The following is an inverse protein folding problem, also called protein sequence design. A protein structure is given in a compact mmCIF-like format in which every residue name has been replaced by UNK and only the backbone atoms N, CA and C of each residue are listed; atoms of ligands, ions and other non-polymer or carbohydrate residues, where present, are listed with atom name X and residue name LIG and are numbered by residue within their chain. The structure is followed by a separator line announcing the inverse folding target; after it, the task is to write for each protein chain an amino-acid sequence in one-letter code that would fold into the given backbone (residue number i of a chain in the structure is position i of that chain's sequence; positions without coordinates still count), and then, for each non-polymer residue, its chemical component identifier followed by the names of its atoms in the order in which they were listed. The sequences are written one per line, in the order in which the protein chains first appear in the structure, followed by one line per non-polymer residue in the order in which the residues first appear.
data_IF_707875133506
#
_entry.id   IF_707875133506
#
_cell.length_a   1.000
_cell.length_b   1.000
_cell.length_c   1.000
_cell.angle_alpha   90.00
_cell.angle_beta   90.00
_cell.angle_gamma   90.00
#
_symmetry.space_group_name_H-M   'P 1'
#
loop_
_entity.id
_entity.type
_entity.pdbx_description
1 polymer ?
#
# COMPACT_ATOMS: atom_id res chain seq x y z
N UNK A 1 -15.09 -6.36 8.65
CA UNK A 1 -14.78 -5.95 7.04
C UNK A 1 -13.49 -7.35 7.37
N UNK A 2 -13.18 -7.64 6.25
CA UNK A 2 -12.42 -8.86 5.91
C UNK A 2 -10.87 -8.78 5.41
N UNK A 3 -9.81 -8.76 5.51
CA UNK A 3 -8.35 -8.46 4.64
C UNK A 3 -8.16 -9.76 4.11
N UNK A 4 -7.91 -9.63 3.15
CA UNK A 4 -7.15 -10.82 2.22
C UNK A 4 -5.93 -10.06 1.07
N UNK A 5 -5.11 -11.43 0.63
CA UNK A 5 -4.08 -10.90 -0.04
C UNK A 5 -4.49 -11.15 -1.26
N UNK A 6 -4.32 -9.87 -2.31
CA UNK A 6 -4.90 -10.23 -3.45
C UNK A 6 -4.22 -11.23 -4.55
N UNK A 7 -4.61 -12.00 -5.89
CA UNK A 7 -3.97 -12.40 -6.46
C UNK A 7 -4.58 -12.13 -8.08
N UNK A 8 -4.49 -12.92 -9.06
CA UNK A 8 -4.76 -12.25 -10.30
C UNK A 8 -6.20 -12.50 -10.51
N UNK A 9 -7.26 -13.28 -9.84
CA UNK A 9 -8.50 -13.28 -9.81
C UNK A 9 -9.42 -11.92 -8.68
N UNK A 10 -8.24 -11.07 -8.50
CA UNK A 10 -8.80 -9.70 -7.93
C UNK A 10 -8.54 -8.76 -9.05
N UNK A 11 -7.81 -8.75 -9.92
CA UNK A 11 -7.29 -7.71 -10.58
C UNK A 11 -8.28 -6.82 -11.30
N UNK A 12 -9.68 -7.44 -11.58
CA UNK A 12 -10.90 -6.42 -11.78
C UNK A 12 -12.01 -5.77 -10.63
N UNK A 13 -11.39 -6.34 -10.06
CA UNK A 13 -12.16 -5.80 -8.33
C UNK A 13 -11.42 -4.16 -8.07
N UNK A 14 -9.89 -4.88 -8.10
CA UNK A 14 -8.93 -3.78 -7.44
C UNK A 14 -8.69 -2.57 -8.12
N UNK A 15 -8.85 -2.70 -9.72
CA UNK A 15 -8.30 -1.57 -10.71
C UNK A 15 -9.10 -0.58 -10.38
N UNK A 16 -10.44 -0.57 -10.66
CA UNK A 16 -11.02 0.89 -10.52
C UNK A 16 -10.93 1.39 -9.10
N UNK A 17 -10.55 1.17 -8.10
CA UNK A 17 -10.27 1.21 -6.99
C UNK A 17 -9.08 2.02 -6.97
N UNK A 18 -7.78 1.06 -7.58
CA UNK A 18 -6.07 1.98 -7.92
C UNK A 18 -5.70 3.01 -8.69
N UNK A 19 -7.44 3.26 -9.70
CA UNK A 19 -7.19 4.56 -10.56
C UNK A 19 -7.41 5.51 -9.57
N UNK A 20 -8.80 5.09 -8.76
CA UNK A 20 -9.28 6.14 -8.04
C UNK A 20 -8.21 6.53 -6.99
N UNK A 21 -7.43 5.64 -6.25
CA UNK A 21 -6.01 6.02 -5.39
C UNK A 21 -5.11 7.12 -6.65
N UNK A 22 -4.95 6.61 -7.75
CA UNK A 22 -3.88 7.56 -8.74
C UNK A 22 -4.83 9.13 -8.69
N UNK A 23 -5.65 9.28 -9.09
CA UNK A 23 -6.74 10.47 -8.84
C UNK A 23 -6.93 11.42 -7.86
N UNK A 24 -6.66 10.56 -6.57
CA UNK A 24 -6.73 11.24 -5.41
C UNK A 24 -5.11 11.86 -5.43
N UNK A 25 -4.30 11.17 -5.92
CA UNK A 25 -2.70 11.56 -5.49
C UNK A 25 -1.94 12.58 -6.72
N UNK A 26 -3.64 13.01 -7.74
CA UNK A 26 -3.56 14.04 -8.69
C UNK A 26 -2.72 13.74 -9.78
N UNK A 27 -2.66 12.09 -10.22
CA UNK A 27 -1.91 11.54 -11.37
C UNK A 27 -3.48 11.08 -12.65
N UNK A 28 -3.40 11.38 -13.84
CA UNK A 28 -4.13 10.98 -14.59
C UNK A 28 -4.77 9.65 -14.43
N UNK A 29 -6.24 9.40 -14.43
CA UNK A 29 -6.57 7.96 -14.37
C UNK A 29 -6.06 7.10 -15.37
N UNK A 30 -5.51 6.45 -16.19
CA UNK A 30 -4.96 5.76 -17.12
C UNK A 30 -5.87 4.60 -17.14
N UNK A 31 -6.82 3.53 -17.13
CA UNK A 31 -7.41 3.03 -16.54
C UNK A 31 -6.60 1.46 -17.19
N UNK A 32 -6.16 1.14 -18.25
CA UNK A 32 -5.82 0.40 -19.03
C UNK A 32 -4.20 -0.16 -18.99
N UNK A 33 -3.73 1.15 -18.71
CA UNK A 33 -1.99 1.46 -18.01
C UNK A 33 -1.77 1.18 -16.36
N UNK A 34 -3.18 1.70 -15.65
CA UNK A 34 -3.36 0.52 -14.47
C UNK A 34 -3.29 -0.51 -13.98
N UNK A 35 -4.48 -0.98 -14.91
CA UNK A 35 -4.17 -2.07 -14.88
C UNK A 35 -3.48 -2.99 -15.26
N UNK A 36 -2.80 -2.66 -16.25
CA UNK A 36 -1.47 -3.61 -16.73
C UNK A 36 -0.19 -3.70 -15.71
N UNK A 37 0.19 -2.17 -15.07
CA UNK A 37 0.66 -2.10 -14.09
C UNK A 37 0.49 -3.12 -13.09
N UNK A 38 -0.63 -3.39 -12.06
CA UNK A 38 -1.16 -4.28 -11.45
C UNK A 38 -0.84 -5.97 -11.78
N UNK A 39 -1.58 -6.13 -13.24
CA UNK A 39 -1.18 -7.52 -13.28
C UNK A 39 0.38 -7.96 -13.54
N UNK A 40 0.76 -7.00 -14.03
CA UNK A 40 2.57 -7.58 -14.09
C UNK A 40 3.11 -7.59 -12.76
N UNK A 41 3.02 -6.79 -11.53
CA UNK A 41 3.52 -6.76 -10.01
C UNK A 41 3.13 -8.32 -9.60
N UNK A 42 1.56 -8.54 -9.55
CA UNK A 42 0.70 -9.58 -9.24
C UNK A 42 1.79 -10.95 -10.03
N UNK A 43 1.14 -10.71 -11.62
CA UNK A 43 2.08 -12.32 -12.14
C UNK A 43 3.51 -12.62 -11.52
N UNK A 44 4.27 -11.34 -11.43
CA UNK A 44 5.88 -11.53 -11.60
C UNK A 44 5.98 -11.75 -9.73
N UNK A 45 4.57 -11.45 -9.03
CA UNK A 45 4.99 -11.34 -7.41
C UNK A 45 6.09 -10.57 -6.84
N UNK A 46 5.67 -9.15 -7.47
CA UNK A 46 6.74 -8.31 -7.49
C UNK A 46 6.11 -7.15 -6.25
N UNK A 47 5.32 -7.32 -5.83
CA UNK A 47 4.33 -6.72 -4.90
C UNK A 47 3.61 -7.68 -3.78
N UNK A 48 3.24 -7.69 -2.60
CA UNK A 48 2.08 -7.99 -1.95
C UNK A 48 0.97 -7.08 -1.72
N UNK A 49 -0.16 -7.27 -2.11
CA UNK A 49 -1.42 -6.08 -2.35
C UNK A 49 -2.28 -7.07 -1.14
N UNK A 50 -2.72 -6.50 0.12
CA UNK A 50 -3.92 -6.62 0.84
C UNK A 50 -5.29 -5.96 0.31
N UNK A 51 -5.98 -6.40 0.70
CA UNK A 51 -7.44 -6.51 0.07
C UNK A 51 -8.68 -5.85 1.40
N UNK A 52 -8.93 -4.91 1.63
CA UNK A 52 -9.95 -4.72 2.91
C UNK A 52 -11.43 -4.88 2.15
N UNK A 53 -12.27 -6.13 2.63
CA UNK A 53 -13.92 -6.64 1.81
C UNK A 53 -14.74 -6.05 2.74
N UNK A 54 -15.64 -6.00 2.54
CA UNK A 54 -16.93 -5.67 3.16
C UNK A 54 -17.17 -6.92 3.92
N UNK A 55 -17.77 -7.21 5.02
CA UNK A 55 -18.50 -8.60 5.39
C UNK A 55 -19.56 -8.60 4.97
N UNK A 56 -20.60 -7.70 4.65
CA UNK A 56 -21.95 -8.00 4.26
C UNK A 56 -22.22 -8.15 2.29
N UNK A 57 -20.92 -7.97 1.90
CA UNK A 57 -20.54 -7.79 0.10
C UNK A 57 -19.81 -8.34 -0.02
N UNK A 58 -18.94 -8.95 -0.42
CA UNK A 58 -17.52 -9.60 -1.06
C UNK A 58 -17.20 -9.28 -2.57
N UNK A 59 -17.94 -8.24 -3.28
CA UNK A 59 -17.49 -7.56 -4.07
C UNK A 59 -17.43 -6.02 -3.95
N UNK A 60 -17.68 -5.86 -2.57
CA UNK A 60 -17.64 -4.28 -2.43
C UNK A 60 -15.61 -4.03 -2.13
N UNK A 61 -14.77 -3.83 -2.60
CA UNK A 61 -13.81 -3.17 -1.76
C UNK A 61 -13.94 -1.85 -0.73
N UNK A 62 -13.15 -1.81 -0.12
CA UNK A 62 -13.53 -0.52 1.09
C UNK A 62 -11.67 -0.30 0.93
N UNK A 63 -10.99 -0.72 1.04
CA UNK A 63 -9.39 -0.30 1.06
C UNK A 63 -8.35 -1.14 -0.04
N UNK A 64 -7.19 -1.09 -0.08
CA UNK A 64 -6.44 -1.58 -0.45
C UNK A 64 -5.09 -1.03 0.47
N UNK A 65 -3.91 -1.75 0.25
CA UNK A 65 -2.53 -1.39 0.63
C UNK A 65 -1.46 -2.42 -0.38
N UNK A 66 -0.87 -1.82 -0.68
CA UNK A 66 0.51 -2.61 -1.61
C UNK A 66 1.82 -2.52 -1.34
N UNK A 67 2.43 -3.43 -0.81
CA UNK A 67 3.51 -3.29 -0.20
C UNK A 67 5.24 -4.06 -1.44
N UNK A 68 6.17 -3.16 -1.53
CA UNK A 68 7.31 -3.95 -2.46
C UNK A 68 8.71 -5.04 -1.22
N UNK A 69 8.39 -5.60 -1.83
CA UNK A 69 9.88 -6.29 -0.54
C UNK A 69 10.88 -6.09 -1.26
N UNK A 70 11.70 -5.15 -0.23
CA UNK A 70 13.37 -5.12 -0.57
C UNK A 70 14.41 -5.48 0.15
N UNK A 71 15.38 -5.28 0.91
CA UNK A 71 16.28 -6.00 1.95
C UNK A 71 17.56 -4.62 2.23
N UNK A 72 17.66 -4.96 3.64
CA UNK A 72 18.90 -4.52 4.28
C UNK A 72 19.96 -5.39 4.22
N UNK A 73 21.11 -5.18 3.43
CA UNK A 73 21.98 -5.38 3.17
C UNK A 73 22.89 -5.47 4.52
N UNK A 74 22.39 -4.06 5.63
CA UNK A 74 23.55 -4.60 6.83
C UNK A 74 22.94 -5.18 7.51
N UNK A 75 22.16 -5.86 7.92
CA UNK A 75 21.02 -6.22 8.43
C UNK A 75 20.56 -7.59 8.21
N UNK A 76 21.60 -8.04 6.72
CA UNK A 76 20.95 -9.41 5.96
C UNK A 76 19.47 -9.72 6.20
N UNK A 77 18.77 -8.82 6.02
CA UNK A 77 16.96 -9.27 6.70
C UNK A 77 16.27 -8.71 5.51
N UNK A 78 14.63 -9.06 5.51
CA UNK A 78 14.10 -8.38 4.37
C UNK A 78 13.87 -7.18 4.60
N UNK A 79 13.41 -6.33 4.73
CA UNK A 79 12.27 -5.14 4.40
C UNK A 79 11.09 -4.89 3.77
N UNK A 80 9.97 -4.43 4.58
CA UNK A 80 8.93 -3.76 3.19
C UNK A 80 8.64 -2.58 3.33
N UNK A 81 8.57 -2.21 1.92
CA UNK A 81 8.01 -0.58 1.83
C UNK A 81 6.59 -0.72 1.19
N UNK A 82 5.98 0.24 2.15
CA UNK A 82 4.64 0.04 2.27
C UNK A 82 4.24 1.47 1.54
N UNK A 83 4.04 1.27 0.27
CA UNK A 83 4.40 2.53 -0.69
C UNK A 83 2.47 3.19 -1.33
N UNK A 84 1.69 2.02 -1.83
CA UNK A 84 0.63 2.83 -1.78
C UNK A 84 -0.51 2.29 -0.32
N UNK A 85 -1.23 3.04 -0.35
CA UNK A 85 -2.25 2.71 0.69
C UNK A 85 -3.72 3.75 0.33
N UNK A 86 -5.20 3.08 0.36
CA UNK A 86 -6.15 3.81 -0.28
C UNK A 86 -6.97 3.41 0.24
N UNK A 87 -8.16 4.38 1.08
CA UNK A 87 -9.42 3.60 1.46
C UNK A 87 -10.65 4.53 0.48
N UNK A 88 -11.49 3.82 0.40
CA UNK A 88 -12.68 4.58 -0.83
C UNK A 88 -13.40 5.67 0.46
N UNK A 89 -14.04 6.30 -0.56
CA UNK A 89 -14.47 7.02 0.32
C UNK A 89 -15.77 7.18 1.13
N UNK A 90 -16.44 6.37 0.59
CA UNK A 90 -17.38 5.78 1.43
C UNK A 90 -17.20 5.01 2.63
N UNK A 91 -16.05 4.17 2.54
CA UNK A 91 -15.35 3.47 3.82
C UNK A 91 -14.42 4.26 4.74
N UNK A 92 -14.14 5.33 4.70
CA UNK A 92 -13.47 6.24 5.41
C UNK A 92 -14.23 6.21 6.70
N UNK A 93 -13.16 6.38 7.66
CA UNK A 93 -13.85 6.61 9.53
C UNK A 93 -14.11 5.66 9.72
N UNK A 94 -13.94 4.30 9.16
CA UNK A 94 -14.24 2.82 9.71
C UNK A 94 -12.91 2.02 9.75
N UNK A 95 -12.31 2.67 10.24
CA UNK A 95 -10.04 2.00 10.51
C UNK A 95 -10.17 1.03 9.03
N UNK A 96 -10.13 1.10 7.81
CA UNK A 96 -9.70 0.32 7.23
C UNK A 96 -7.96 0.59 6.86
N UNK A 97 -7.60 1.81 7.06
CA UNK A 97 -6.24 1.75 6.85
C UNK A 97 -5.91 0.93 7.90
N UNK A 98 -5.92 1.20 9.50
CA UNK A 98 -5.26 0.06 10.22
C UNK A 98 -5.66 -0.79 10.40
N UNK A 99 -6.40 -1.63 9.62
CA UNK A 99 -6.74 -3.08 9.47
C UNK A 99 -5.65 -3.54 8.60
N UNK A 100 -5.76 -3.02 6.99
CA UNK A 100 -4.89 -3.28 6.32
C UNK A 100 -3.19 -2.96 7.15
N UNK A 101 -2.92 -1.89 7.65
CA UNK A 101 -1.42 -1.92 7.73
C UNK A 101 -1.45 -2.97 9.25
N UNK A 102 -2.22 -3.38 9.80
CA UNK A 102 -1.90 -4.43 11.14
C UNK A 102 -1.45 -5.47 10.70
N UNK A 103 -2.52 -6.11 9.53
CA UNK A 103 -2.24 -7.27 8.74
C UNK A 103 -0.64 -6.96 7.85
N UNK A 104 -0.48 -6.13 7.18
CA UNK A 104 1.08 -6.28 6.79
C UNK A 104 2.04 -5.80 7.93
N UNK A 105 1.71 -5.38 9.02
CA UNK A 105 2.68 -5.66 9.76
C UNK A 105 2.98 -6.83 10.58
N UNK A 106 1.78 -7.80 10.56
CA UNK A 106 1.80 -8.96 11.08
C UNK A 106 2.90 -9.89 9.78
N UNK A 107 2.52 -9.91 8.63
CA UNK A 107 3.13 -9.96 7.53
C UNK A 107 4.59 -9.76 7.33
N UNK A 108 4.72 -8.46 8.00
CA UNK A 108 6.49 -8.28 7.88
C UNK A 108 6.96 -9.12 9.00
N UNK A 109 6.33 -9.33 10.29
CA UNK A 109 6.57 -9.73 11.46
C UNK A 109 7.05 -11.38 11.03
N UNK A 110 5.82 -12.33 10.75
CA UNK A 110 6.08 -13.60 10.02
C UNK A 110 7.14 -13.77 8.85
N UNK A 111 7.83 -13.29 7.82
CA UNK A 111 8.52 -13.13 7.06
C UNK A 111 10.20 -12.59 7.69
N UNK A 112 10.47 -12.11 9.15
CA UNK A 112 11.45 -11.96 9.61
C UNK A 112 11.84 -10.50 9.08
N UNK A 113 11.18 -9.80 8.95
CA UNK A 113 11.49 -8.38 8.41
C UNK A 113 12.01 -7.64 9.73
N UNK A 114 13.34 -6.84 9.11
CA UNK A 114 13.52 -6.08 10.55
C UNK A 114 13.01 -5.02 10.34
N UNK A 115 11.91 -4.52 9.46
CA UNK A 115 11.15 -2.72 9.85
C UNK A 115 11.07 -2.67 7.99
N UNK A 116 9.46 -2.27 8.65
CA UNK A 116 8.44 -1.25 7.70
C UNK A 116 9.19 -0.15 7.08
N UNK A 117 8.91 0.17 6.04
CA UNK A 117 9.34 1.89 5.73
C UNK A 117 7.58 1.99 4.91
N UNK A 118 7.67 3.93 5.08
CA UNK A 118 6.37 4.56 4.38
C UNK A 118 7.18 5.73 4.21
N UNK A 119 6.48 6.18 3.08
CA UNK A 119 7.10 7.56 2.37
C UNK A 119 5.16 7.72 2.29
N UNK A 120 4.98 9.45 2.85
CA UNK A 120 3.92 10.59 2.36
C UNK A 120 3.82 11.71 2.48
N UNK A 121 3.33 12.37 1.88
CA UNK A 121 3.93 13.76 1.19
C UNK A 121 3.86 14.58 3.10
N UNK A 122 4.81 15.26 3.17
CA UNK A 122 4.85 16.27 4.20
C UNK A 122 3.80 16.80 4.84
N UNK A 123 2.90 17.22 3.70
CA UNK A 123 1.21 18.16 4.25
C UNK A 123 0.27 17.10 4.18
N UNK A 124 0.43 15.87 4.43
CA UNK A 124 -0.98 14.87 4.44
C UNK A 124 -0.57 14.02 5.92
N UNK A 125 -1.05 15.38 6.89
CA UNK A 125 -1.37 14.83 8.20
C UNK A 125 -2.32 14.00 8.69
N UNK A 126 -2.99 13.48 8.28
CA UNK A 126 -4.15 12.40 8.23
C UNK A 126 -3.22 10.97 7.86
N UNK A 127 -2.69 10.63 6.99
CA UNK A 127 -1.80 9.80 6.85
C UNK A 127 -0.58 9.38 8.04
N UNK A 128 0.05 10.88 8.05
CA UNK A 128 0.92 10.77 9.39
C UNK A 128 0.46 10.38 10.66
N UNK A 129 -0.60 11.41 11.17
CA UNK A 129 -1.67 10.32 12.19
C UNK A 129 -1.89 8.93 12.16
N UNK A 130 -1.92 8.38 10.85
CA UNK A 130 -2.22 7.07 11.02
C UNK A 130 -1.03 6.17 11.01
N UNK A 131 -0.07 6.29 10.70
CA UNK A 131 0.89 5.84 10.37
C UNK A 131 1.55 5.68 11.83
N UNK A 132 1.38 7.11 12.67
CA UNK A 132 2.27 6.99 13.57
C UNK A 132 1.68 6.18 15.01
N UNK A 133 0.15 6.14 14.70
CA UNK A 133 -0.58 5.67 15.82
C UNK A 133 -0.52 4.19 15.79
N UNK A 134 0.28 3.70 14.41
CA UNK A 134 0.63 2.33 14.29
C UNK A 134 1.67 1.69 14.40
N UNK A 135 2.51 2.79 14.86
CA UNK A 135 4.36 2.55 15.35
C UNK A 135 5.13 3.29 14.14
N UNK A 136 4.91 3.31 13.11
CA UNK A 136 5.66 4.21 12.52
C UNK A 136 6.66 5.49 13.30
N UNK A 137 7.66 5.57 12.67
CA UNK A 137 8.26 6.96 13.61
C UNK A 137 9.36 7.47 12.71
N UNK A 138 9.65 8.67 12.79
CA UNK A 138 10.48 8.88 11.86
C UNK A 138 11.55 8.72 11.86
N UNK A 139 12.41 8.09 10.40
CA UNK A 139 14.01 8.00 10.79
C UNK A 139 15.16 9.20 11.16
N UNK A 140 15.21 9.05 12.75
CA UNK A 140 16.57 9.41 12.86
C UNK A 140 17.85 8.91 12.51
N UNK A 141 17.94 7.62 12.27
CA UNK A 141 19.36 7.81 11.49
C UNK A 141 19.59 7.53 10.36
N UNK A 142 18.70 7.50 9.38
CA UNK A 142 18.94 7.62 8.35
C UNK A 142 18.21 8.95 7.38
N UNK A 143 18.93 9.91 6.61
CA UNK A 143 18.46 10.75 5.60
C UNK A 143 17.93 10.14 4.37
N UNK A 144 16.99 10.29 3.45
CA UNK A 144 16.46 9.95 2.90
C UNK A 144 16.41 11.13 1.59
N UNK A 145 17.08 10.99 0.34
CA UNK A 145 16.99 11.53 -0.47
C UNK A 145 16.44 11.50 -1.74
N UNK A 146 16.02 12.07 -2.68
CA UNK A 146 15.46 11.79 -4.03
C UNK A 146 16.36 12.48 -5.09
N UNK A 147 16.62 11.90 -6.28
CA UNK A 147 17.73 12.09 -7.90
C UNK A 147 16.23 12.25 -8.87
N UNK A 148 15.27 12.99 -8.73
CA UNK A 148 14.23 13.31 -9.96
C UNK A 148 15.10 12.36 -11.13
N UNK A 149 14.79 11.61 -12.63
CA UNK A 149 15.42 10.91 -13.21
C UNK A 149 14.21 10.94 -14.44
N UNK A 150 13.08 11.03 -13.97
CA UNK A 150 11.79 11.18 -15.19
C UNK A 150 10.83 11.78 -15.17
N UNK A 151 10.29 12.07 -15.51
CA UNK A 151 8.96 12.80 -15.40
C UNK A 151 8.06 12.16 -14.87
N UNK A 152 7.14 12.69 -13.70
CA UNK A 152 5.98 11.78 -13.14
C UNK A 152 4.51 11.70 -14.26
N UNK A 153 4.07 10.74 -14.34
CA UNK A 153 3.15 10.29 -14.69
C UNK A 153 1.46 11.36 -14.46
#
# INVERSE_FOLDING_TARGET
MRIIQATLEHLDLLTPLFVKYREFYGSLAYPDSSRAFLEKRLRRKESVIYLALSDDDSNKLLGFCQLYPSFSSLSLKRVWILNDIYVAEDARRQLVADNLIRTAKKMAKETNAVRMRVSTSSNNEVAQKTYESIGFKEDTEFKNYVLPISDEL
#
